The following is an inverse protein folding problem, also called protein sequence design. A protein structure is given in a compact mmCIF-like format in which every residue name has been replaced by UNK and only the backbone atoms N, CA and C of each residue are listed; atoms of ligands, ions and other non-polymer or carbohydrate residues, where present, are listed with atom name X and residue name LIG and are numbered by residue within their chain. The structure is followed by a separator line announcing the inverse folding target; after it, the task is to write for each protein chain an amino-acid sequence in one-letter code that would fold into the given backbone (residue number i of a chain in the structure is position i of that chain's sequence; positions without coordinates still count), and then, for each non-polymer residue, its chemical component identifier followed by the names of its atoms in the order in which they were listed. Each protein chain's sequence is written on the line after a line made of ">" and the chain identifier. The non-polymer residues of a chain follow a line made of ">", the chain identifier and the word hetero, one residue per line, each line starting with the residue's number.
data_IF_022739986800
#
_entry.id   IF_022739986800
#
_cell.length_a   1.000
_cell.length_b   1.000
_cell.length_c   1.000
_cell.angle_alpha   90.00
_cell.angle_beta   90.00
_cell.angle_gamma   90.00
#
_symmetry.space_group_name_H-M   'P 1'
#
loop_
_entity.id
_entity.type
_entity.pdbx_description
1 polymer ?
#
# COMPACT_ATOMS: atom_id res chain seq x y z
N UNK A 1 3.57 -26.86 -12.84
CA UNK A 1 5.00 -26.26 -13.89
C UNK A 1 4.29 -25.01 -14.59
N UNK A 2 4.89 -24.25 -14.50
CA UNK A 2 4.72 -22.73 -14.86
C UNK A 2 5.65 -21.87 -15.07
N UNK A 3 6.22 -20.89 -15.77
CA UNK A 3 7.08 -20.58 -16.32
C UNK A 3 7.81 -19.30 -15.30
N UNK A 4 9.21 -19.85 -15.25
CA UNK A 4 9.60 -18.95 -14.50
C UNK A 4 10.17 -17.54 -14.83
N UNK A 5 9.52 -16.35 -14.15
CA UNK A 5 9.77 -15.06 -14.60
C UNK A 5 11.41 -14.76 -14.80
N UNK A 6 11.97 -15.23 -13.48
CA UNK A 6 13.42 -15.11 -13.45
C UNK A 6 14.62 -15.67 -14.49
N UNK A 7 14.00 -16.90 -14.59
CA UNK A 7 14.83 -17.73 -15.63
C UNK A 7 13.93 -18.01 -17.14
N UNK A 8 12.73 -18.12 -17.36
CA UNK A 8 12.23 -18.46 -18.61
C UNK A 8 12.14 -19.75 -18.72
N UNK A 9 12.35 -20.97 -17.59
CA UNK A 9 12.12 -21.88 -17.51
C UNK A 9 10.85 -22.75 -17.34
N UNK A 10 10.08 -23.77 -17.49
CA UNK A 10 9.44 -23.89 -17.27
C UNK A 10 9.46 -25.12 -16.10
N UNK A 11 9.04 -24.69 -14.80
CA UNK A 11 9.72 -25.72 -13.30
C UNK A 11 8.39 -25.21 -12.66
N UNK A 12 8.71 -26.05 -11.01
CA UNK A 12 7.79 -25.73 -10.12
C UNK A 12 8.21 -24.74 -9.56
N UNK A 13 7.80 -23.51 -9.93
CA UNK A 13 7.58 -22.10 -9.49
C UNK A 13 6.36 -21.86 -8.33
N UNK A 14 7.07 -20.74 -7.55
CA UNK A 14 5.47 -20.40 -6.18
C UNK A 14 5.52 -19.22 -6.57
N UNK A 15 4.37 -18.84 -6.75
CA UNK A 15 3.82 -17.41 -6.59
C UNK A 15 4.56 -16.99 -5.55
N UNK A 16 5.14 -15.71 -5.80
CA UNK A 16 5.62 -14.99 -5.05
C UNK A 16 5.54 -13.39 -4.35
N UNK A 17 4.95 -12.22 -3.61
CA UNK A 17 5.25 -10.91 -3.36
C UNK A 17 6.48 -10.40 -3.01
N UNK A 18 6.94 -9.38 -4.17
CA UNK A 18 8.35 -8.75 -4.00
C UNK A 18 7.94 -7.46 -4.47
N UNK A 19 8.00 -6.35 -3.58
CA UNK A 19 7.86 -4.87 -3.51
C UNK A 19 6.40 -4.74 -4.10
N UNK A 20 5.48 -5.44 -3.57
CA UNK A 20 3.57 -4.88 -4.10
C UNK A 20 3.38 -5.83 -5.19
N UNK A 21 4.36 -6.72 -6.16
CA UNK A 21 4.06 -7.21 -7.27
C UNK A 21 4.34 -9.04 -6.84
N UNK A 22 3.19 -8.97 -8.16
CA UNK A 22 3.65 -10.79 -7.77
C UNK A 22 4.53 -11.53 -8.87
N UNK A 23 4.93 -12.76 -8.89
CA UNK A 23 5.90 -12.99 -9.25
C UNK A 23 5.89 -14.77 -9.76
N UNK A 24 5.68 -15.61 -10.65
CA UNK A 24 6.17 -16.89 -10.52
C UNK A 24 7.87 -17.45 -10.26
N UNK A 25 8.06 -17.78 -9.04
CA UNK A 25 10.16 -17.87 -8.89
C UNK A 25 9.61 -19.44 -8.59
N UNK A 26 10.87 -19.82 -9.40
CA UNK A 26 11.36 -21.44 -9.09
C UNK A 26 12.36 -21.08 -7.64
N UNK A 27 12.72 -22.31 -6.83
CA UNK A 27 13.39 -22.28 -5.53
C UNK A 27 14.89 -21.66 -5.84
N UNK A 28 15.05 -22.10 -6.80
CA UNK A 28 16.92 -22.02 -7.44
C UNK A 28 17.03 -20.22 -7.33
N UNK A 29 15.69 -19.88 -8.01
CA UNK A 29 15.86 -18.10 -8.55
C UNK A 29 15.46 -17.44 -6.86
N UNK A 30 14.78 -18.10 -6.28
CA UNK A 30 14.30 -17.45 -5.39
C UNK A 30 15.08 -17.41 -3.93
N UNK A 31 16.02 -18.24 -3.89
CA UNK A 31 17.34 -18.67 -2.45
C UNK A 31 18.42 -17.57 -2.89
N UNK A 32 18.61 -17.19 -3.79
CA UNK A 32 19.45 -15.86 -4.16
C UNK A 32 19.02 -14.59 -3.53
N UNK A 33 17.91 -14.66 -3.95
CA UNK A 33 16.91 -13.22 -3.92
C UNK A 33 16.34 -13.26 -2.88
N UNK A 34 16.07 -14.04 -1.78
CA UNK A 34 15.56 -13.91 -0.40
C UNK A 34 17.02 -13.53 0.34
N UNK A 35 17.92 -13.98 0.21
CA UNK A 35 19.32 -13.42 0.97
C UNK A 35 19.80 -12.12 0.59
N UNK A 36 18.99 -11.39 -0.67
CA UNK A 36 19.28 -9.90 -0.67
C UNK A 36 18.63 -9.42 -0.38
N UNK A 37 17.10 -9.70 -0.22
CA UNK A 37 16.34 -9.13 0.36
C UNK A 37 15.95 -9.05 1.88
N UNK A 38 16.16 -9.94 2.70
CA UNK A 38 16.42 -10.08 3.95
C UNK A 38 17.52 -9.41 4.80
N UNK A 39 18.88 -8.94 3.85
CA UNK A 39 19.11 -7.29 4.42
C UNK A 39 19.06 -6.15 3.83
N UNK A 40 17.67 -6.07 3.33
CA UNK A 40 17.29 -4.73 3.22
C UNK A 40 15.93 -4.51 3.44
N UNK A 41 15.75 -5.19 4.77
CA UNK A 41 14.83 -4.28 5.33
C UNK A 41 15.21 -3.37 6.01
N UNK A 42 14.14 -2.09 5.64
CA UNK A 42 14.19 -0.99 6.26
C UNK A 42 13.48 -0.90 7.60
N UNK A 43 13.67 -1.66 8.99
CA UNK A 43 13.51 -0.97 9.75
C UNK A 43 13.00 0.49 10.14
N UNK A 44 11.93 1.05 10.42
CA UNK A 44 11.16 2.29 10.33
C UNK A 44 9.55 2.00 9.58
N UNK A 45 8.96 1.09 9.97
CA UNK A 45 7.54 2.06 9.75
C UNK A 45 7.18 2.96 10.94
N UNK A 46 8.01 3.84 11.00
CA UNK A 46 7.31 4.96 12.15
C UNK A 46 5.93 4.93 11.61
N UNK A 47 4.74 4.09 12.26
CA UNK A 47 3.57 3.90 12.01
C UNK A 47 3.42 5.35 13.10
N UNK A 48 3.50 6.64 12.97
CA UNK A 48 2.61 7.55 13.66
C UNK A 48 1.80 7.37 13.81
N UNK A 49 1.27 7.04 15.12
CA UNK A 49 -0.21 6.81 16.17
C UNK A 49 -0.03 8.76 15.93
N UNK A 50 -0.95 8.86 15.43
CA UNK A 50 -1.58 10.48 15.64
C UNK A 50 -2.60 10.15 16.66
N UNK A 51 -2.18 11.27 18.08
CA UNK A 51 -3.35 11.33 18.97
C UNK A 51 -4.67 11.08 18.45
N UNK A 52 -5.78 10.61 19.40
CA UNK A 52 -7.08 10.38 19.03
C UNK A 52 -7.31 12.28 18.68
N UNK A 53 -7.78 12.54 17.61
CA UNK A 53 -8.45 13.79 17.57
C UNK A 53 -9.51 13.95 18.31
N UNK A 54 -9.53 14.85 19.22
CA UNK A 54 -10.78 14.88 20.20
C UNK A 54 -12.40 15.05 18.90
N UNK A 55 -12.96 13.99 19.21
CA UNK A 55 -14.77 13.92 18.75
C UNK A 55 -15.10 15.29 18.79
N UNK A 56 -14.76 16.38 18.36
CA UNK A 56 -15.46 17.68 17.99
C UNK A 56 -17.42 16.87 18.44
N UNK A 57 -18.24 16.76 19.05
CA UNK A 57 -19.14 16.71 18.93
C UNK A 57 -19.75 17.10 18.05
N UNK A 58 -20.08 16.45 16.59
CA UNK A 58 -20.70 17.10 15.22
C UNK A 58 -21.93 18.09 15.75
N UNK A 59 -22.03 18.95 16.06
CA UNK A 59 -22.62 20.09 16.23
C UNK A 59 -23.91 19.73 14.44
N UNK A 60 -25.01 19.09 14.88
CA UNK A 60 -26.15 18.63 14.31
C UNK A 60 -25.82 18.61 12.40
N UNK A 61 -25.62 17.58 12.12
CA UNK A 61 -25.82 16.78 10.81
C UNK A 61 -27.32 18.26 9.87
N UNK A 62 -27.23 19.18 9.28
CA UNK A 62 -27.60 19.78 9.02
C UNK A 62 -27.28 19.07 6.85
N UNK A 63 -27.99 18.16 6.71
CA UNK A 63 -27.97 17.92 5.10
C UNK A 63 -28.37 19.25 4.91
N UNK A 64 -27.36 19.64 3.43
CA UNK A 64 -27.99 20.37 3.00
C UNK A 64 -29.01 20.08 2.13
N UNK A 65 -29.72 21.11 1.64
CA UNK A 65 -31.26 20.50 1.04
C UNK A 65 -30.69 20.39 -0.42
N UNK A 66 -31.56 18.91 -1.42
CA UNK A 66 -30.72 19.01 -2.43
C UNK A 66 -31.68 20.39 -3.49
N UNK A 67 -30.06 21.42 -3.75
CA UNK A 67 -30.43 22.18 -5.15
C UNK A 67 -30.20 23.95 -4.32
N UNK A 68 -29.32 23.47 -3.64
CA UNK A 68 -28.73 24.62 -3.58
C UNK A 68 -27.30 25.06 -4.17
N UNK A 69 -26.50 26.15 -4.81
CA UNK A 69 -25.48 26.36 -5.37
C UNK A 69 -24.23 25.75 -4.21
N UNK A 70 -23.20 24.93 -5.07
CA UNK A 70 -22.30 24.36 -4.21
C UNK A 70 -21.78 25.29 -3.71
N UNK A 71 -21.22 25.05 -2.00
CA UNK A 71 -20.65 25.79 -1.27
C UNK A 71 -18.81 25.52 -1.62
N UNK A 72 -18.56 27.12 -2.06
CA UNK A 72 -16.57 26.59 -2.15
C UNK A 72 -15.93 27.20 -1.12
N UNK A 73 -15.33 26.57 -0.53
CA UNK A 73 -14.28 27.17 0.73
C UNK A 73 -12.85 27.31 -0.57
N UNK A 74 -12.72 28.65 -0.43
CA UNK A 74 -11.67 29.59 -1.17
C UNK A 74 -11.16 30.08 0.23
N UNK A 75 -9.60 29.32 0.28
CA UNK A 75 -8.31 29.74 1.35
C UNK A 75 -8.05 31.01 0.62
N UNK A 76 -8.24 31.64 1.96
CA UNK A 76 -7.63 33.21 1.60
C UNK A 76 -6.50 33.19 2.64
N UNK A 77 -5.27 32.55 1.57
CA UNK A 77 -3.87 33.38 2.31
C UNK A 77 -3.84 34.97 2.25
N UNK A 78 -3.76 35.85 3.15
CA UNK A 78 -3.32 36.99 3.44
C UNK A 78 -3.26 37.60 5.05
#
# INVERSE_FOLDING_TARGET
>A
MITCDLCGKAKDCLQKEIDGRQYDVCAECWNPLAQRLEGKGRKIRETVFLPPRPVKEREEEEEPLPGGPPKIWGALEA
#
